data_IF_700782081244
#
_entry.id   IF_700782081244
#
_cell.length_a   1.000
_cell.length_b   1.000
_cell.length_c   1.000
_cell.angle_alpha   90.00
_cell.angle_beta   90.00
_cell.angle_gamma   90.00
#
_symmetry.space_group_name_H-M   'P 1'
#
loop_
_entity.id
_entity.type
_entity.pdbx_description
1 polymer ?
#
# COMPACT_ATOMS: atom_id res chain seq x y z
N UNK A 1 -22.74 5.92 -2.85
CA UNK A 1 -21.89 5.90 -1.92
C UNK A 1 -20.95 4.97 -1.62
N UNK A 2 -19.66 5.09 -2.34
CA UNK A 2 -18.88 3.99 -2.46
C UNK A 2 -18.21 3.82 -1.50
N UNK A 3 -18.56 3.54 0.20
CA UNK A 3 -18.20 2.88 1.19
C UNK A 3 -17.80 1.50 1.17
N UNK A 4 -16.44 0.66 1.53
CA UNK A 4 -16.30 -0.32 1.69
C UNK A 4 -16.60 -0.79 2.96
N UNK A 5 -18.03 -1.72 3.55
CA UNK A 5 -17.97 -2.50 4.90
C UNK A 5 -17.25 -3.93 5.48
N UNK A 6 -17.01 -4.75 3.96
CA UNK A 6 -16.30 -6.08 4.65
C UNK A 6 -14.95 -6.30 3.15
N UNK A 7 -13.94 -7.26 4.42
CA UNK A 7 -12.79 -7.39 3.00
C UNK A 7 -12.88 -8.76 3.75
N UNK A 8 -13.42 -10.08 2.67
CA UNK A 8 -12.22 -11.30 3.36
C UNK A 8 -11.26 -12.02 1.96
N UNK A 9 -10.78 -12.59 2.39
CA UNK A 9 -9.48 -13.27 1.37
C UNK A 9 -10.55 -14.73 0.56
N UNK A 10 -10.14 -15.15 -0.35
CA UNK A 10 -10.48 -16.50 -0.72
C UNK A 10 -9.24 -17.39 0.23
N UNK A 11 -9.92 -18.64 0.55
CA UNK A 11 -9.11 -19.70 0.84
C UNK A 11 -7.61 -20.21 0.67
N UNK A 12 -8.17 -20.09 -0.92
CA UNK A 12 -6.37 -19.78 -1.80
C UNK A 12 -5.89 -18.76 -2.00
N UNK A 13 -5.85 -17.64 -1.47
CA UNK A 13 -5.15 -16.66 -1.25
C UNK A 13 -4.93 -16.22 -2.82
N UNK A 14 -5.59 -16.23 -3.60
CA UNK A 14 -5.90 -15.77 -5.07
C UNK A 14 -6.68 -14.55 -4.92
N UNK A 15 -7.72 -14.41 -4.41
CA UNK A 15 -9.09 -13.75 -4.72
C UNK A 15 -9.01 -12.86 -3.09
N UNK A 16 -9.58 -11.45 -3.50
CA UNK A 16 -10.01 -11.04 -2.05
C UNK A 16 -11.92 -10.31 -2.66
N UNK A 17 -12.47 -11.12 -1.57
CA UNK A 17 -14.19 -10.18 -1.60
C UNK A 17 -14.17 -8.99 -0.77
N UNK A 18 -14.87 -8.12 -1.85
CA UNK A 18 -15.23 -6.99 -0.94
C UNK A 18 -17.01 -6.97 -0.93
N UNK A 19 -17.48 -6.26 0.01
CA UNK A 19 -18.77 -6.03 0.41
C UNK A 19 -19.33 -4.51 -0.16
N UNK A 20 -19.70 -3.97 -0.61
CA UNK A 20 -20.11 -2.24 -0.54
C UNK A 20 -21.49 -1.88 0.28
N UNK A 21 -21.99 -1.06 0.81
CA UNK A 21 -22.95 -0.29 1.15
C UNK A 21 -23.67 -0.16 -0.08
N UNK A 22 -23.36 -0.30 -1.47
CA UNK A 22 -24.18 -0.56 -2.44
C UNK A 22 -24.56 -1.60 -2.94
N UNK A 23 -24.86 -2.69 -1.98
CA UNK A 23 -25.54 -4.05 -1.90
C UNK A 23 -24.77 -4.79 -3.00
N UNK A 24 -23.37 -4.48 -3.70
CA UNK A 24 -22.58 -4.94 -3.98
C UNK A 24 -21.46 -5.88 -3.74
N UNK A 25 -20.89 -7.10 -4.07
CA UNK A 25 -20.17 -7.84 -3.73
C UNK A 25 -19.22 -7.89 -4.96
N UNK A 26 -17.92 -7.90 -4.62
CA UNK A 26 -16.74 -7.43 -5.68
C UNK A 26 -15.91 -8.69 -5.67
N UNK A 27 -15.03 -9.52 -6.67
CA UNK A 27 -13.94 -10.47 -6.20
C UNK A 27 -12.75 -9.78 -7.27
N UNK A 28 -11.78 -9.64 -6.74
CA UNK A 28 -10.88 -8.67 -7.34
C UNK A 28 -9.58 -10.03 -6.93
N UNK A 29 -8.41 -9.67 -8.00
CA UNK A 29 -7.46 -10.85 -7.77
C UNK A 29 -6.41 -10.21 -6.98
N UNK A 30 -5.92 -10.99 -6.04
CA UNK A 30 -5.10 -10.29 -4.99
C UNK A 30 -3.84 -9.48 -5.96
N UNK A 31 -3.13 -10.50 -6.48
CA UNK A 31 -2.43 -9.67 -7.47
C UNK A 31 -3.00 -9.41 -9.03
N UNK A 32 -2.80 -8.53 -9.05
CA UNK A 32 -3.39 -8.15 -10.46
C UNK A 32 -2.87 -8.46 -11.86
N UNK A 33 -1.52 -8.58 -11.49
CA UNK A 33 -1.43 -9.33 -12.85
C UNK A 33 -0.92 -10.45 -12.91
N UNK A 34 -1.41 -11.32 -12.18
CA UNK A 34 -1.04 -12.53 -12.13
C UNK A 34 -1.98 -13.56 -13.24
N UNK A 35 -1.37 -14.12 -13.48
CA UNK A 35 -2.11 -14.87 -15.26
C UNK A 35 -3.13 -16.05 -14.12
N UNK A 36 -4.22 -15.68 -14.70
CA UNK A 36 -4.97 -16.26 -14.34
C UNK A 36 -5.22 -17.89 -15.62
N UNK A 37 -5.32 -19.10 -14.79
CA UNK A 37 -4.72 -20.71 -15.29
C UNK A 37 -3.94 -21.04 -15.41
N UNK A 38 -3.12 -22.59 -16.52
CA UNK A 38 -2.83 -22.89 -16.06
C UNK A 38 -1.33 -22.39 -16.69
N UNK A 39 -0.35 -21.96 -16.27
CA UNK A 39 0.77 -21.80 -16.93
C UNK A 39 1.74 -22.75 -17.15
N UNK A 40 2.81 -22.87 -18.66
CA UNK A 40 3.67 -23.42 -19.32
C UNK A 40 4.72 -23.01 -18.03
N UNK A 41 5.71 -24.12 -17.86
CA UNK A 41 7.02 -24.29 -17.23
C UNK A 41 7.71 -22.90 -17.61
N UNK A 42 7.53 -22.59 -19.06
CA UNK A 42 8.43 -21.91 -19.22
C UNK A 42 8.44 -20.54 -19.24
N UNK A 43 6.55 -20.03 -18.82
CA UNK A 43 6.39 -19.06 -18.21
C UNK A 43 6.15 -18.47 -17.05
N UNK A 44 5.96 -19.73 -16.64
CA UNK A 44 6.14 -19.62 -15.18
C UNK A 44 7.76 -19.27 -14.94
N UNK A 45 8.71 -19.45 -15.45
CA UNK A 45 9.92 -19.14 -15.25
C UNK A 45 10.38 -18.16 -15.48
N UNK A 46 9.64 -17.35 -16.32
CA UNK A 46 10.21 -15.91 -17.05
C UNK A 46 9.48 -14.79 -15.82
N UNK A 47 8.03 -15.40 -15.50
CA UNK A 47 7.47 -14.65 -14.24
C UNK A 47 8.52 -14.21 -12.61
N UNK A 48 8.55 -15.47 -12.80
CA UNK A 48 9.97 -15.20 -12.05
C UNK A 48 11.14 -14.43 -11.65
N UNK A 49 11.59 -14.98 -13.22
CA UNK A 49 12.66 -14.16 -12.98
C UNK A 49 12.67 -12.61 -13.40
N UNK A 50 11.35 -12.22 -13.74
CA UNK A 50 11.29 -10.39 -13.81
C UNK A 50 10.96 -10.42 -12.74
N UNK A 51 10.07 -10.96 -11.80
CA UNK A 51 9.91 -10.71 -10.30
C UNK A 51 10.60 -10.71 -9.29
N UNK A 52 12.00 -11.49 -9.74
CA UNK A 52 13.46 -10.96 -8.84
C UNK A 52 14.44 -10.04 -9.67
N UNK A 53 14.14 -9.44 -10.95
CA UNK A 53 14.85 -8.38 -11.36
C UNK A 53 14.07 -7.26 -10.76
N UNK A 54 12.82 -7.34 -10.07
CA UNK A 54 11.92 -6.12 -9.45
C UNK A 54 12.27 -6.34 -8.51
N UNK A 55 12.45 -7.03 -7.27
CA UNK A 55 13.19 -7.15 -6.30
C UNK A 55 14.72 -6.78 -6.07
N UNK A 56 15.61 -7.14 -6.81
CA UNK A 56 16.78 -6.55 -6.94
C UNK A 56 17.09 -5.22 -7.23
N UNK A 57 15.92 -4.66 -8.07
CA UNK A 57 16.04 -3.30 -8.44
C UNK A 57 15.38 -2.28 -8.17
N UNK A 58 14.36 -2.95 -6.85
CA UNK A 58 13.62 -2.02 -6.08
C UNK A 58 13.97 -0.49 -5.74
N UNK A 59 15.23 -0.27 -5.17
CA UNK A 59 15.80 0.77 -5.06
C UNK A 59 16.00 1.59 -6.13
N UNK A 60 16.03 1.31 -7.22
CA UNK A 60 16.52 2.23 -8.23
C UNK A 60 15.53 3.39 -8.57
N UNK A 61 15.28 4.76 -8.60
CA UNK A 61 14.60 5.67 -8.55
C UNK A 61 12.99 5.10 -9.92
N UNK A 62 13.78 4.66 -10.96
CA UNK A 62 12.41 5.19 -12.14
C UNK A 62 11.99 3.40 -11.75
N UNK A 63 12.59 2.15 -11.12
CA UNK A 63 11.48 1.45 -11.29
C UNK A 63 10.70 1.47 -10.35
N UNK A 64 11.08 2.05 -8.72
CA UNK A 64 10.40 2.31 -7.92
C UNK A 64 9.21 3.48 -7.77
N UNK A 65 9.30 4.39 -8.98
CA UNK A 65 8.48 5.37 -9.32
C UNK A 65 7.64 4.80 -10.11
N UNK A 66 8.10 3.87 -11.08
CA UNK A 66 6.77 2.78 -11.57
C UNK A 66 6.25 1.69 -11.21
N UNK A 67 6.28 1.02 -10.31
CA UNK A 67 5.94 -0.11 -9.18
C UNK A 67 4.76 1.05 -8.35
N UNK A 68 5.43 2.36 -7.91
CA UNK A 68 4.79 2.79 -6.97
C UNK A 68 2.83 3.47 -8.02
N UNK A 69 3.46 3.78 -8.93
CA UNK A 69 2.76 5.25 -9.61
C UNK A 69 1.33 3.95 -9.56
N UNK A 70 -0.10 4.30 -9.05
CA UNK A 70 -1.60 3.96 -9.11
C UNK A 70 -2.20 5.28 -9.45
N UNK A 71 -3.45 5.55 -10.23
CA UNK A 71 -4.47 5.95 -10.52
C UNK A 71 -5.30 6.19 -9.22
N UNK A 72 -5.39 7.24 -8.41
CA UNK A 72 -6.24 7.01 -7.55
C UNK A 72 -7.18 8.33 -7.74
N UNK A 73 -8.87 7.80 -7.39
CA UNK A 73 -9.88 9.65 -7.20
C UNK A 73 -9.48 10.44 -6.88
N UNK A 74 -9.51 11.34 -7.42
CA UNK A 74 -9.07 12.95 -6.84
C UNK A 74 -9.26 13.23 -5.06
N UNK A 75 -10.50 13.23 -4.73
CA UNK A 75 -10.80 12.89 -3.24
C UNK A 75 -10.10 12.29 -2.08
N UNK A 76 -9.52 10.90 -2.75
CA UNK A 76 -8.53 10.30 -1.92
C UNK A 76 -6.97 10.78 -1.95
N UNK A 77 -6.90 11.45 -3.16
CA UNK A 77 -5.57 11.88 -3.30
C UNK A 77 -5.23 13.07 -2.41
N UNK A 78 -6.27 13.46 -2.63
CA UNK A 78 -6.32 15.15 -2.10
C UNK A 78 -6.37 14.63 -0.42
N UNK A 79 -7.04 13.99 0.33
CA UNK A 79 -7.25 13.37 1.87
C UNK A 79 -5.91 12.72 2.43
N UNK A 80 -5.30 12.02 1.28
CA UNK A 80 -4.27 11.33 1.02
C UNK A 80 -2.72 12.41 1.43
N UNK A 81 -2.64 13.53 0.75
CA UNK A 81 -1.82 14.78 1.05
C UNK A 81 -2.34 15.71 2.20
N UNK A 82 -3.23 15.73 2.60
CA UNK A 82 -3.88 16.54 3.66
C UNK A 82 -3.69 15.34 5.04
N UNK A 83 -3.86 14.44 5.00
CA UNK A 83 -3.45 13.26 6.09
C UNK A 83 -1.58 13.68 6.69
N UNK A 84 -1.12 13.49 5.56
CA UNK A 84 0.12 13.40 5.25
C UNK A 84 0.93 14.93 5.88
N UNK A 85 0.50 16.22 5.42
CA UNK A 85 0.69 17.44 6.00
C UNK A 85 0.79 17.31 7.16
N UNK A 86 -0.83 16.89 7.93
CA UNK A 86 -0.80 16.70 9.42
C UNK A 86 0.11 16.00 10.15
N UNK A 87 0.23 15.02 9.68
CA UNK A 87 1.85 13.88 9.96
C UNK A 87 2.69 14.04 10.46
N UNK A 88 3.32 14.97 9.00
CA UNK A 88 4.96 15.27 8.97
C UNK A 88 4.63 16.77 10.09
N UNK A 89 3.33 17.63 10.32
CA UNK A 89 3.77 18.93 11.02
C UNK A 89 3.60 18.37 12.36
N UNK A 90 2.55 17.06 12.78
CA UNK A 90 2.50 16.69 14.28
C UNK A 90 4.21 15.89 14.69
N UNK A 91 4.73 15.22 13.74
CA UNK A 91 6.18 14.43 14.08
C UNK A 91 7.07 15.51 14.23
N UNK A 92 7.08 17.25 13.56
CA UNK A 92 7.93 17.93 13.67
C UNK A 92 7.48 18.91 14.87
N UNK A 93 6.57 19.19 15.41
CA UNK A 93 6.51 19.38 16.57
C UNK A 93 6.68 18.89 17.74
N UNK A 94 6.58 17.42 17.63
CA UNK A 94 7.28 16.42 18.42
C UNK A 94 8.64 16.45 18.85
N UNK A 95 9.78 16.50 17.87
CA UNK A 95 10.93 16.49 17.63
C UNK A 95 11.10 17.83 18.23
N UNK A 96 10.29 19.45 17.77
CA UNK A 96 10.52 20.54 17.96
C UNK A 96 10.81 20.25 19.93
N UNK A 97 9.75 19.43 20.71
CA UNK A 97 9.65 19.31 21.95
C UNK A 97 10.56 18.67 22.46
N UNK A 98 11.25 17.62 21.73
CA UNK A 98 11.97 16.70 22.08
C UNK A 98 13.45 17.83 22.22
N UNK A 99 13.99 18.22 21.18
CA UNK A 99 14.83 19.01 21.39
C UNK A 99 15.07 20.59 22.18
N UNK A 100 13.96 20.80 22.25
CA UNK A 100 14.06 22.14 23.11
C UNK A 100 13.30 22.08 24.71
N UNK A 101 13.32 20.85 25.32
CA UNK A 101 12.79 20.32 26.65
C UNK A 101 13.56 20.05 27.61
N UNK A 102 14.06 20.15 28.91
CA UNK A 102 15.30 20.13 29.41
C UNK A 102 15.14 18.71 29.37
N UNK A 103 16.78 18.36 29.90
CA UNK A 103 17.03 16.59 29.57
C UNK A 103 15.53 15.92 30.72
N UNK A 104 15.46 14.96 30.08
CA UNK A 104 14.16 13.74 31.09
C UNK A 104 13.30 13.92 31.12
N UNK A 105 12.34 15.09 30.65
CA UNK A 105 11.43 15.73 31.13
C UNK A 105 10.20 15.00 29.54
N UNK A 106 10.70 14.85 28.68
CA UNK A 106 9.65 14.25 27.40
C UNK A 106 10.05 12.73 27.37
N UNK A 107 8.81 12.02 27.78
CA UNK A 107 8.74 10.38 28.14
C UNK A 107 8.59 9.92 27.15
N UNK A 108 9.47 9.07 25.93
CA UNK A 108 9.27 8.69 24.79
C UNK A 108 8.58 7.12 25.06
N UNK A 109 7.14 7.37 24.86
CA UNK A 109 7.04 6.32 25.08
C UNK A 109 6.99 5.44 23.13
N UNK A 110 7.75 4.44 23.49
CA UNK A 110 8.32 3.62 22.00
C UNK A 110 6.60 3.04 21.41
N UNK A 111 6.86 3.35 20.11
CA UNK A 111 5.68 2.62 19.46
C UNK A 111 5.74 0.96 19.12
#
# INVERSE_FOLDING_TARGET
MQRLTSVAWSLDNKYIVTGSDEMNIRLWKAYASEKIGTLSHRERMTFRYQDKLKEKFSQHPQVKRIVRHRHVPKHIYNAQQENRAMLESRLRKEANRRAHSKPGTVTSKPM
#
